data_IF_659567831006
#
_entry.id   IF_659567831006
#
_cell.length_a   1.000
_cell.length_b   1.000
_cell.length_c   1.000
_cell.angle_alpha   90.00
_cell.angle_beta   90.00
_cell.angle_gamma   90.00
#
_symmetry.space_group_name_H-M   'P 1'
#
loop_
_entity.id
_entity.type
_entity.pdbx_description
1 polymer ?
#
# COMPACT_ATOMS: atom_id res chain seq x y z
N UNK A 1 24.13 -37.96 34.28
CA UNK A 1 23.10 -38.14 33.23
C UNK A 1 23.02 -36.68 32.54
N UNK A 2 23.67 -36.03 31.39
CA UNK A 2 23.59 -34.96 30.91
C UNK A 2 22.58 -35.03 29.84
N UNK A 3 21.86 -33.96 30.00
CA UNK A 3 20.53 -34.01 28.48
C UNK A 3 21.00 -33.15 27.72
N UNK A 4 21.57 -33.02 26.75
CA UNK A 4 22.13 -32.43 26.12
C UNK A 4 20.60 -31.77 25.22
N UNK A 5 20.82 -30.29 25.47
CA UNK A 5 19.35 -29.87 24.50
C UNK A 5 20.07 -29.59 23.12
N UNK A 6 19.36 -30.00 21.99
CA UNK A 6 19.60 -29.64 20.16
C UNK A 6 18.60 -28.65 20.14
N UNK A 7 19.82 -27.44 19.76
CA UNK A 7 19.35 -25.72 19.32
C UNK A 7 18.72 -26.39 17.68
N UNK A 8 17.43 -26.40 17.86
CA UNK A 8 17.01 -26.24 16.54
C UNK A 8 17.29 -25.02 16.16
N UNK A 9 18.20 -24.56 15.59
CA UNK A 9 18.55 -23.77 14.06
C UNK A 9 17.42 -23.14 13.00
N UNK A 10 16.63 -21.99 13.67
CA UNK A 10 15.73 -21.63 12.40
C UNK A 10 16.34 -21.42 11.22
N UNK A 11 15.45 -22.09 10.13
CA UNK A 11 15.90 -21.84 8.68
C UNK A 11 15.96 -20.19 8.33
N UNK A 12 17.27 -19.87 7.82
CA UNK A 12 17.56 -18.64 7.65
C UNK A 12 16.62 -18.57 6.32
N UNK A 13 15.93 -16.83 6.36
CA UNK A 13 15.35 -16.89 5.45
C UNK A 13 16.16 -16.48 3.84
N UNK A 14 15.94 -17.38 3.16
CA UNK A 14 16.68 -17.29 1.86
C UNK A 14 16.05 -15.72 1.21
N UNK A 15 16.94 -14.48 1.43
CA UNK A 15 16.84 -13.62 0.66
C UNK A 15 16.62 -14.23 -1.33
N UNK A 16 15.99 -14.56 -1.48
CA UNK A 16 15.38 -14.85 -3.15
C UNK A 16 15.32 -13.22 -3.67
N UNK A 17 16.73 -13.10 -4.77
CA UNK A 17 16.89 -11.55 -5.49
C UNK A 17 16.15 -12.36 -6.47
N UNK A 18 14.51 -11.94 -6.95
CA UNK A 18 13.94 -12.61 -8.26
C UNK A 18 12.48 -12.28 -8.38
N UNK A 19 11.90 -11.90 -9.60
CA UNK A 19 10.55 -11.79 -9.44
C UNK A 19 9.95 -12.77 -9.15
N UNK A 20 9.41 -13.08 -7.92
CA UNK A 20 8.47 -14.19 -7.16
C UNK A 20 7.00 -14.13 -7.98
N UNK A 21 6.80 -14.91 -8.64
CA UNK A 21 5.04 -15.02 -8.97
C UNK A 21 4.47 -16.07 -8.59
N UNK A 22 3.22 -16.22 -7.40
CA UNK A 22 2.49 -17.21 -6.80
C UNK A 22 1.07 -17.01 -7.26
N UNK A 23 -0.02 -17.72 -7.05
CA UNK A 23 -1.44 -17.70 -6.63
C UNK A 23 -1.91 -17.92 -5.74
N UNK A 24 -2.72 -17.71 -5.21
CA UNK A 24 -3.16 -17.84 -3.68
C UNK A 24 -4.65 -17.06 -4.23
N UNK A 25 -5.57 -16.73 -2.58
CA UNK A 25 -6.93 -16.31 -2.14
C UNK A 25 -6.56 -15.00 -1.57
N UNK A 26 -7.32 -14.40 -2.23
CA UNK A 26 -7.54 -12.83 -1.15
C UNK A 26 -8.11 -12.92 0.07
N UNK A 27 -7.44 -13.19 1.20
CA UNK A 27 -7.96 -13.19 2.44
C UNK A 27 -8.32 -12.17 2.94
N UNK A 28 -8.20 -11.24 2.79
CA UNK A 28 -8.60 -9.49 3.45
C UNK A 28 -8.16 -8.79 2.57
N UNK A 29 -8.77 -7.29 2.80
CA UNK A 29 -8.69 -5.91 1.95
C UNK A 29 -8.42 -5.22 3.21
N UNK A 30 -7.00 -4.20 3.18
CA UNK A 30 -7.27 -3.66 4.54
C UNK A 30 -7.42 -2.27 4.15
N UNK A 31 -7.31 -1.85 3.01
CA UNK A 31 -7.26 -0.15 2.20
C UNK A 31 -7.29 -0.08 1.14
N UNK A 32 -7.09 0.39 0.09
CA UNK A 32 -7.41 0.42 -1.21
C UNK A 32 -5.99 0.72 -2.09
N UNK A 33 -5.16 0.20 -1.08
CA UNK A 33 -3.68 -0.54 -1.87
C UNK A 33 -3.55 -1.79 -1.61
N UNK A 34 -3.66 -1.90 -0.27
CA UNK A 34 -2.97 -3.41 0.21
C UNK A 34 -4.06 -4.28 0.83
N UNK A 35 -3.84 -5.29 0.98
CA UNK A 35 -4.21 -6.71 0.92
C UNK A 35 -3.52 -8.17 1.04
N UNK A 36 -4.13 -8.81 1.18
CA UNK A 36 -3.65 -10.23 2.19
C UNK A 36 -3.64 -11.47 1.01
N UNK A 37 -2.67 -11.99 1.11
CA UNK A 37 -3.18 -13.40 -0.02
C UNK A 37 -2.39 -14.29 1.15
N UNK A 38 -3.55 -15.60 1.17
CA UNK A 38 -3.12 -16.79 1.46
C UNK A 38 -2.65 -17.85 0.28
N UNK A 39 -1.48 -18.31 -0.22
CA UNK A 39 -0.97 -19.26 -1.28
C UNK A 39 -1.78 -20.20 -1.09
N UNK A 40 -1.08 -21.89 -1.84
CA UNK A 40 -1.73 -22.48 -1.73
C UNK A 40 -0.90 -23.13 -0.83
N UNK A 41 0.28 -23.24 -0.65
CA UNK A 41 0.75 -23.34 1.27
C UNK A 41 0.33 -22.96 2.45
N UNK A 42 -1.00 -22.31 2.34
CA UNK A 42 -1.02 -22.07 3.36
C UNK A 42 -0.39 -20.68 4.06
N UNK A 43 0.67 -19.98 3.48
CA UNK A 43 1.48 -18.84 3.52
C UNK A 43 0.69 -17.52 3.62
N UNK A 44 0.85 -16.76 4.24
CA UNK A 44 -0.16 -15.38 4.38
C UNK A 44 0.90 -14.42 3.88
N UNK A 45 0.65 -13.86 2.35
CA UNK A 45 1.68 -12.58 1.90
C UNK A 45 0.54 -11.19 2.38
N UNK A 46 1.42 -10.53 2.69
CA UNK A 46 0.90 -9.08 3.32
C UNK A 46 1.10 -8.39 1.50
N UNK A 47 0.52 -7.88 0.90
CA UNK A 47 0.54 -7.05 -0.37
C UNK A 47 0.65 -5.77 -0.51
N UNK A 48 0.79 -4.85 -1.01
CA UNK A 48 1.08 -3.47 -0.99
C UNK A 48 1.20 -3.72 -3.04
N UNK A 49 0.24 -2.95 -3.21
CA UNK A 49 -0.13 -3.00 -5.04
C UNK A 49 0.81 -2.19 -5.42
N UNK A 50 1.69 -2.15 -6.67
CA UNK A 50 3.10 -1.76 -6.47
C UNK A 50 2.18 -0.49 -7.78
N UNK A 51 3.27 0.40 -7.68
CA UNK A 51 3.06 1.71 -8.49
C UNK A 51 1.82 2.36 -8.74
N UNK A 52 0.78 2.00 -7.43
CA UNK A 52 -0.21 3.15 -7.17
C UNK A 52 -0.19 3.57 -5.75
N UNK A 53 -0.94 4.66 -5.20
CA UNK A 53 -1.01 4.90 -4.01
C UNK A 53 -2.31 5.73 -4.05
N UNK A 54 -3.10 4.75 -2.48
CA UNK A 54 -4.51 5.07 -2.80
C UNK A 54 -4.88 6.36 -1.22
N UNK A 55 -5.73 6.93 -0.86
CA UNK A 55 -5.58 7.67 0.17
C UNK A 55 -6.05 7.01 1.46
N UNK A 56 -5.51 7.30 2.34
CA UNK A 56 -5.61 6.58 3.40
C UNK A 56 -6.83 6.66 4.19
N UNK A 57 -7.28 5.89 5.10
CA UNK A 57 -9.18 5.21 5.42
C UNK A 57 -9.36 6.25 5.86
N UNK A 58 -8.81 7.27 6.45
CA UNK A 58 -9.00 8.47 7.40
C UNK A 58 -9.26 9.91 6.41
N UNK A 59 -8.28 9.76 5.18
CA UNK A 59 -8.27 10.92 4.33
C UNK A 59 -9.94 10.88 3.38
N UNK A 60 -10.25 12.22 3.24
CA UNK A 60 -11.11 11.50 1.82
C UNK A 60 -11.46 10.86 0.58
N UNK A 61 -12.27 10.25 0.60
CA UNK A 61 -11.91 9.10 -0.74
C UNK A 61 -11.63 7.28 0.20
N UNK A 62 -10.98 7.73 1.15
CA UNK A 62 -10.38 6.74 1.81
C UNK A 62 -10.95 5.14 1.64
N UNK A 63 -12.34 5.47 2.70
CA UNK A 63 -13.40 4.47 2.73
C UNK A 63 -14.06 4.15 1.37
N UNK A 64 -13.90 4.97 0.74
CA UNK A 64 -14.47 4.30 -0.89
C UNK A 64 -13.62 3.44 -2.08
N UNK A 65 -12.35 4.10 -1.29
CA UNK A 65 -11.52 3.34 -2.29
C UNK A 65 -10.99 2.06 -2.09
N UNK A 66 -10.77 1.75 -0.59
CA UNK A 66 -10.72 0.50 0.38
C UNK A 66 -11.89 -0.46 -0.40
N UNK A 67 -13.48 -0.38 -0.25
CA UNK A 67 -14.54 -0.83 -0.55
C UNK A 67 -14.07 -1.44 -2.23
N UNK A 68 -13.87 -0.54 -2.92
CA UNK A 68 -13.87 -0.68 -4.25
C UNK A 68 -12.84 -1.90 -4.58
N UNK A 69 -11.60 -1.35 -4.23
CA UNK A 69 -10.64 -3.00 -3.45
C UNK A 69 -11.24 -4.27 -3.26
N UNK A 70 -11.84 -4.10 -2.20
CA UNK A 70 -12.75 -5.19 -1.34
C UNK A 70 -13.87 -5.63 -2.53
N UNK A 71 -14.70 -4.94 -3.00
CA UNK A 71 -15.34 -5.53 -3.84
C UNK A 71 -15.33 -6.84 -4.94
N UNK A 72 -14.07 -6.33 -5.59
CA UNK A 72 -13.31 -6.50 -6.80
C UNK A 72 -12.18 -8.01 -6.33
N UNK A 73 -11.43 -8.12 -5.28
CA UNK A 73 -10.51 -9.09 -4.99
C UNK A 73 -10.74 -9.73 -3.43
N UNK A 74 -11.84 -9.35 -2.62
CA UNK A 74 -11.95 -9.93 -1.26
C UNK A 74 -12.61 -11.53 -1.67
N UNK A 75 -11.58 -12.43 -1.57
CA UNK A 75 -12.18 -14.05 -1.29
C UNK A 75 -11.89 -14.41 -2.72
N UNK A 76 -11.56 -13.89 -3.57
CA UNK A 76 -11.03 -14.03 -5.04
C UNK A 76 -9.45 -14.85 -5.58
N UNK A 77 -9.22 -15.41 -6.10
CA UNK A 77 -8.40 -16.11 -6.55
C UNK A 77 -7.34 -15.31 -7.74
N UNK A 78 -6.24 -15.04 -7.13
CA UNK A 78 -5.13 -14.51 -7.85
C UNK A 78 -3.99 -14.46 -8.35
N UNK A 79 -3.58 -13.59 -9.63
CA UNK A 79 -1.91 -14.39 -9.74
C UNK A 79 -1.67 -12.91 -9.15
N UNK A 80 0.11 -13.39 -8.53
CA UNK A 80 0.52 -12.17 -7.76
C UNK A 80 2.61 -11.99 -8.71
N UNK A 81 2.77 -11.29 -9.13
CA UNK A 81 3.75 -10.76 -9.26
C UNK A 81 4.88 -9.77 -8.34
N UNK A 82 5.12 -10.25 -7.29
CA UNK A 82 6.68 -9.58 -6.40
C UNK A 82 7.43 -8.67 -7.20
N UNK A 83 7.54 -7.85 -6.70
CA UNK A 83 8.96 -7.05 -7.24
C UNK A 83 9.95 -6.40 -6.65
N UNK A 84 9.60 -6.83 -5.25
CA UNK A 84 10.44 -6.16 -4.19
C UNK A 84 9.80 -6.11 -2.97
N UNK A 85 10.40 -6.16 -1.81
CA UNK A 85 10.37 -6.15 -0.15
C UNK A 85 9.95 -4.81 0.14
N UNK A 86 8.99 -4.42 0.49
CA UNK A 86 9.35 -2.92 1.19
C UNK A 86 9.96 -3.04 2.82
N UNK A 87 10.49 -1.59 3.07
CA UNK A 87 10.86 -1.94 4.70
C UNK A 87 10.13 -1.59 5.12
N UNK A 88 8.73 -2.01 5.14
CA UNK A 88 7.69 -3.32 6.23
C UNK A 88 7.06 -4.41 6.13
N UNK A 89 8.24 -5.18 5.53
CA UNK A 89 8.31 -6.67 4.76
C UNK A 89 7.14 -7.12 4.21
N UNK A 90 5.99 -5.74 3.57
CA UNK A 90 5.54 -6.35 2.27
C UNK A 90 5.60 -5.96 1.09
N UNK A 91 5.40 -7.34 0.47
CA UNK A 91 5.51 -7.73 -1.12
C UNK A 91 5.17 -6.32 -1.72
N UNK A 92 5.88 -5.48 -2.30
CA UNK A 92 5.09 -4.62 -3.90
C UNK A 92 4.94 -5.77 -4.67
N UNK A 93 3.98 -5.71 -5.15
CA UNK A 93 3.38 -6.45 -6.23
C UNK A 93 2.75 -5.92 -7.03
N UNK A 94 2.04 -6.37 -8.48
CA UNK A 94 1.07 -6.41 -9.10
C UNK A 94 0.27 -7.91 -9.11
N UNK A 95 -0.72 -7.66 -9.17
CA UNK A 95 -2.00 -8.55 -8.94
C UNK A 95 -3.17 -8.37 -9.89
N UNK A 96 -3.27 -9.95 -10.47
CA UNK A 96 -4.04 -9.64 -11.68
C UNK A 96 -5.06 -10.45 -10.96
N UNK A 97 -6.49 -10.83 -11.53
CA UNK A 97 -7.62 -11.54 -11.36
C UNK A 97 -8.21 -11.88 -12.78
N UNK A 98 -8.09 -12.80 -12.97
CA UNK A 98 -8.79 -13.26 -14.40
C UNK A 98 -8.58 -12.20 -15.67
N UNK A 99 -6.63 -12.14 -15.35
CA UNK A 99 -5.99 -11.41 -16.61
C UNK A 99 -6.09 -9.82 -16.70
N UNK A 100 -7.28 -9.17 -15.26
CA UNK A 100 -6.99 -7.87 -15.03
C UNK A 100 -6.51 -7.44 -13.93
N UNK A 101 -5.87 -6.90 -14.04
CA UNK A 101 -4.42 -5.37 -13.10
C UNK A 101 -5.23 -5.16 -12.63
N UNK A 102 -5.52 -5.50 -11.53
CA UNK A 102 -6.09 -4.52 -9.75
C UNK A 102 -5.86 -3.48 -9.57
N UNK A 103 -4.13 -3.45 -9.86
CA UNK A 103 -3.48 -2.35 -9.63
C UNK A 103 -4.10 -0.86 -10.80
N UNK A 104 -4.34 -1.26 -11.71
CA UNK A 104 -4.27 -0.49 -13.02
C UNK A 104 -6.28 -0.13 -12.63
N UNK A 105 -6.76 -1.57 -12.16
CA UNK A 105 -8.43 -1.22 -11.79
C UNK A 105 -8.55 -0.01 -11.23
N UNK A 106 -7.60 -0.15 -9.73
CA UNK A 106 -7.93 1.36 -8.55
C UNK A 106 -7.81 2.20 -9.11
N UNK A 107 -6.44 2.57 -10.56
CA UNK A 107 -6.31 4.11 -11.32
C UNK A 107 -7.88 4.56 -11.92
N UNK A 108 -7.90 3.09 -12.74
CA UNK A 108 -8.72 3.81 -13.73
C UNK A 108 -10.40 4.06 -12.91
N UNK A 109 -10.79 3.72 -11.66
CA UNK A 109 -12.11 3.21 -10.86
C UNK A 109 -12.11 4.96 -10.62
N UNK A 110 -10.82 5.33 -10.03
CA UNK A 110 -10.51 6.61 -9.66
C UNK A 110 -10.20 6.79 -8.27
N UNK A 111 -9.79 5.03 -7.72
CA UNK A 111 -9.92 4.92 -6.45
C UNK A 111 -8.52 5.18 -5.67
N UNK A 112 -7.42 5.26 -6.74
CA UNK A 112 -6.12 5.82 -6.59
C UNK A 112 -5.48 6.41 -7.24
N UNK A 113 -4.31 7.18 -6.83
CA UNK A 113 -3.22 7.61 -7.76
C UNK A 113 -2.61 6.89 -8.64
N UNK A 114 -1.89 6.99 -9.61
CA UNK A 114 -0.74 6.47 -10.28
C UNK A 114 0.76 7.03 -9.71
N UNK A 115 1.48 6.54 -9.03
CA UNK A 115 2.34 6.61 -7.79
C UNK A 115 3.82 7.45 -8.58
N UNK A 116 3.62 8.28 -9.48
CA UNK A 116 4.55 8.33 -10.82
C UNK A 116 5.91 8.47 -10.37
N UNK A 117 6.42 9.60 -9.35
CA UNK A 117 7.29 9.95 -8.78
C UNK A 117 8.17 8.60 -8.57
N UNK A 118 7.84 7.07 -8.34
CA UNK A 118 8.10 6.32 -7.62
C UNK A 118 8.29 5.20 -9.01
N UNK A 119 7.31 5.57 -9.87
CA UNK A 119 6.91 4.20 -10.99
C UNK A 119 7.83 4.52 -12.11
N UNK A 120 7.95 6.27 -12.50
CA UNK A 120 9.23 6.67 -13.37
C UNK A 120 10.34 5.80 -12.95
N UNK A 121 10.95 5.59 -11.78
CA UNK A 121 12.06 4.81 -12.15
C UNK A 121 12.20 3.24 -12.19
N UNK A 122 11.18 2.45 -11.82
CA UNK A 122 10.83 1.33 -11.70
C UNK A 122 9.73 0.21 -12.53
N UNK A 123 8.97 1.14 -12.78
CA UNK A 123 7.98 0.17 -13.77
C UNK A 123 8.33 0.07 -14.70
N UNK A 124 7.38 -0.99 -15.88
CA UNK A 124 7.86 -0.98 -17.23
C UNK A 124 7.09 -0.14 -18.02
N UNK A 125 7.89 0.48 -19.55
CA UNK A 125 7.33 1.79 -20.14
C UNK A 125 6.14 1.67 -20.24
N UNK A 126 5.63 0.22 -20.89
CA UNK A 126 4.52 -0.25 -21.22
C UNK A 126 2.81 0.26 -20.40
N UNK A 127 3.30 -0.14 -19.07
CA UNK A 127 2.56 -0.48 -18.15
C UNK A 127 2.85 0.88 -17.38
N UNK A 128 3.96 1.99 -17.39
CA UNK A 128 3.86 3.36 -17.03
C UNK A 128 2.84 3.86 -17.40
N UNK A 129 3.00 3.76 -19.00
CA UNK A 129 2.20 4.62 -20.11
C UNK A 129 0.88 4.06 -19.80
N UNK A 130 0.28 3.00 -19.42
CA UNK A 130 -1.35 2.72 -19.16
C UNK A 130 -1.95 3.31 -18.14
N UNK A 131 -1.27 3.21 -17.05
CA UNK A 131 -1.25 3.81 -15.95
C UNK A 131 -1.44 5.10 -15.75
N UNK A 132 -0.33 6.06 -16.07
CA UNK A 132 -1.07 7.56 -16.34
C UNK A 132 -2.15 7.36 -17.44
N UNK A 133 -2.62 6.87 -18.03
CA UNK A 133 -3.45 7.49 -19.59
C UNK A 133 -4.67 6.69 -18.75
N UNK A 134 -4.45 5.83 -18.04
CA UNK A 134 -6.26 5.60 -16.73
C UNK A 134 -6.24 6.76 -16.22
N UNK A 135 -5.11 7.14 -15.50
CA UNK A 135 -5.11 8.29 -14.61
C UNK A 135 -5.94 9.44 -14.84
N UNK A 136 -5.39 9.91 -16.27
CA UNK A 136 -5.81 11.13 -16.98
C UNK A 136 -7.36 10.97 -17.53
N UNK A 137 -7.72 10.15 -17.72
CA UNK A 137 -8.85 9.22 -18.28
C UNK A 137 -9.92 9.14 -17.07
N UNK A 138 -9.42 8.72 -15.91
CA UNK A 138 -10.76 8.96 -14.36
C UNK A 138 -10.47 10.54 -14.28
N UNK A 139 -9.53 11.35 -14.48
CA UNK A 139 -9.51 12.76 -13.79
C UNK A 139 -10.70 13.80 -15.03
N UNK A 140 -10.63 13.30 -15.69
CA UNK A 140 -11.14 13.87 -17.29
C UNK A 140 -13.15 13.70 -17.14
N UNK A 141 -12.98 12.11 -16.76
CA UNK A 141 -14.46 11.46 -16.26
C UNK A 141 -14.87 12.16 -15.27
N UNK A 142 -14.26 12.66 -14.54
CA UNK A 142 -14.19 12.80 -12.47
C UNK A 142 -14.87 11.55 -11.86
N UNK A 143 -14.26 10.45 -12.70
CA UNK A 143 -14.65 9.20 -11.11
C UNK A 143 -13.78 9.44 -10.18
N UNK A 144 -14.15 8.74 -9.19
CA UNK A 144 -14.58 8.56 -7.89
C UNK A 144 -13.74 10.02 -7.43
N UNK A 145 -12.36 9.68 -6.33
CA UNK A 145 -12.12 10.82 -5.96
C UNK A 145 -11.77 12.01 -6.58
N UNK A 146 -11.85 12.20 -8.41
CA UNK A 146 -11.55 13.19 -9.01
C UNK A 146 -12.96 13.82 -9.48
N UNK A 147 -14.12 13.06 -8.78
CA UNK A 147 -15.18 13.88 -8.78
C UNK A 147 -14.88 15.16 -7.38
N UNK A 148 -14.07 15.13 -6.39
CA UNK A 148 -13.90 15.95 -5.36
C UNK A 148 -13.61 17.49 -6.18
N UNK A 149 -13.88 18.31 -5.68
CA UNK A 149 -13.32 19.96 -5.54
C UNK A 149 -11.70 19.94 -5.84
N UNK A 150 -11.01 19.18 -4.75
CA UNK A 150 -9.84 19.76 -4.41
C UNK A 150 -9.13 18.13 -4.30
N UNK A 151 -8.82 17.12 -4.88
CA UNK A 151 -8.46 15.81 -4.69
C UNK A 151 -7.15 15.90 -4.35
N UNK A 152 -6.99 15.16 -3.39
CA UNK A 152 -5.13 15.54 -2.09
C UNK A 152 -4.91 14.35 -2.47
N UNK A 153 -3.43 13.94 -3.13
CA UNK A 153 -2.67 13.05 -2.61
C UNK A 153 -2.03 12.48 -2.13
N UNK A 154 -2.23 11.05 -1.56
CA UNK A 154 -2.08 10.65 -0.18
C UNK A 154 -0.08 10.88 0.27
N UNK A 155 0.67 10.85 -0.59
CA UNK A 155 1.52 11.77 0.35
C UNK A 155 2.06 12.53 0.68
N UNK A 156 0.79 13.58 -0.26
CA UNK A 156 0.81 14.93 0.40
C UNK A 156 -0.09 14.73 1.76
N UNK A 157 -1.45 14.53 1.70
CA UNK A 157 -1.32 14.06 2.61
C UNK A 157 -1.12 13.74 4.14
N UNK A 158 -0.26 12.68 4.00
CA UNK A 158 0.45 12.56 4.87
C UNK A 158 1.89 12.81 5.57
N UNK A 159 2.18 13.79 4.50
CA UNK A 159 3.37 14.98 4.68
C UNK A 159 2.58 15.79 5.81
N UNK A 160 1.28 16.44 5.29
CA UNK A 160 0.32 17.46 6.32
C UNK A 160 0.29 16.94 7.81
N UNK A 161 0.19 15.28 7.69
CA UNK A 161 -0.70 14.76 9.05
C UNK A 161 0.52 14.73 9.92
N UNK A 162 2.28 14.95 9.15
CA UNK A 162 3.15 14.34 9.69
C UNK A 162 3.64 16.02 10.41
N UNK A 163 3.33 16.53 9.90
CA UNK A 163 3.84 18.35 10.14
C UNK A 163 2.95 18.76 11.38
N UNK A 164 1.57 18.25 11.65
CA UNK A 164 0.22 18.48 12.35
C UNK A 164 1.07 17.70 14.12
N UNK A 165 1.42 16.63 13.42
CA UNK A 165 2.19 15.85 14.75
C UNK A 165 3.35 16.50 15.53
N UNK A 166 3.63 16.33 14.56
CA UNK A 166 4.99 17.06 15.07
C UNK A 166 5.20 18.49 15.60
N UNK A 167 4.36 19.56 15.20
CA UNK A 167 3.56 21.26 15.73
C UNK A 167 2.99 20.87 17.05
N UNK A 168 2.75 19.78 17.45
CA UNK A 168 2.03 19.17 18.57
C UNK A 168 2.88 18.94 19.71
N UNK A 169 3.98 18.03 18.92
CA UNK A 169 4.63 17.45 20.01
C UNK A 169 5.70 18.83 20.40
N UNK A 170 6.27 19.87 19.84
CA UNK A 170 6.45 21.19 20.07
C UNK A 170 6.14 22.09 20.83
N UNK A 171 4.62 22.01 21.13
CA UNK A 171 3.64 22.55 21.84
C UNK A 171 4.21 22.17 23.12
N UNK A 172 3.66 21.02 23.28
CA UNK A 172 3.64 20.08 24.01
C UNK A 172 5.17 20.15 25.11
N UNK A 173 6.15 19.93 24.18
CA UNK A 173 7.87 20.26 24.88
C UNK A 173 7.74 21.51 25.81
N UNK A 174 7.59 22.48 24.96
CA UNK A 174 7.49 23.89 25.27
C UNK A 174 6.74 24.30 26.68
N UNK A 175 5.78 23.47 26.77
CA UNK A 175 4.98 23.66 27.77
C UNK A 175 5.18 23.47 29.00
N UNK A 176 6.00 21.70 29.05
CA UNK A 176 6.57 21.27 30.32
C UNK A 176 7.43 21.86 30.28
N UNK A 177 8.36 22.59 29.78
CA UNK A 177 9.77 23.50 29.59
C UNK A 177 9.19 24.60 30.60
N UNK A 178 8.40 25.28 30.50
CA UNK A 178 7.77 26.41 31.34
C UNK A 178 7.32 25.92 32.69
N UNK A 179 6.40 25.06 32.86
CA UNK A 179 6.31 24.56 34.22
C UNK A 179 7.09 24.50 34.92
N UNK A 180 8.47 23.59 34.46
CA UNK A 180 9.99 23.34 35.11
C UNK A 180 10.16 24.42 35.51
N UNK A 181 10.59 25.43 35.02
CA UNK A 181 11.38 27.01 35.25
C UNK A 181 10.24 27.54 36.50
N UNK A 182 8.79 27.64 36.09
CA UNK A 182 8.25 28.10 37.35
C UNK A 182 7.96 27.57 38.33
N UNK A 183 8.91 26.63 39.19
CA UNK A 183 8.69 25.88 40.03
C UNK A 183 10.28 26.05 40.98
N UNK A 184 11.08 26.74 40.52
CA UNK A 184 12.38 27.00 41.20
C UNK A 184 12.52 28.94 41.31
#
# INVERSE_FOLDING_TARGET
>A
LLSSVVRQKQPERRKSIGKQAYTGRVSSVSDGDTLHVTDSDGLKHKIRLAYIDAPELQQAYGTRSHQNLKRAADGENVNVTVFELDRYGREVAQVRMDGEDLNLMQIRDGAAWHYNAYAAKKQKKTDYAAYAAAQENARQSRNGLWNGLHPQAPWDYRREQREVQNGQGGSRKKQQDKEWFNLW
#
